data_IF_097156002094
#
_entry.id   IF_097156002094
#
_cell.length_a   1.000
_cell.length_b   1.000
_cell.length_c   1.000
_cell.angle_alpha   90.00
_cell.angle_beta   90.00
_cell.angle_gamma   90.00
#
_symmetry.space_group_name_H-M   'P 1'
#
loop_
_entity.id
_entity.type
_entity.pdbx_description
1 polymer ?
#
# COMPACT_ATOMS: atom_id res chain seq x y z
N UNK A 1 40.47 43.56 -53.65
CA UNK A 1 40.00 42.58 -54.37
C UNK A 1 38.85 41.64 -53.96
N UNK A 2 38.12 41.26 -55.07
CA UNK A 2 37.16 40.60 -54.64
C UNK A 2 36.26 40.61 -53.52
N UNK A 3 34.56 40.81 -53.21
CA UNK A 3 33.70 41.15 -54.06
C UNK A 3 32.92 39.75 -53.89
N UNK A 4 31.92 39.43 -52.74
CA UNK A 4 30.92 38.21 -53.19
C UNK A 4 29.65 38.89 -52.46
N UNK A 5 29.01 38.68 -53.24
CA UNK A 5 27.21 38.95 -53.14
C UNK A 5 26.60 38.22 -51.78
N UNK A 6 25.61 39.03 -51.72
CA UNK A 6 24.52 38.45 -50.73
C UNK A 6 23.62 37.36 -51.87
N UNK A 7 23.31 36.67 -51.14
CA UNK A 7 21.52 36.84 -51.95
C UNK A 7 20.34 36.32 -51.04
N UNK A 8 19.49 36.90 -51.46
CA UNK A 8 18.07 37.20 -51.15
C UNK A 8 17.18 36.56 -50.09
N UNK A 9 16.51 36.87 -49.02
CA UNK A 9 15.72 35.85 -48.28
C UNK A 9 14.48 35.36 -49.08
N UNK A 10 14.62 33.75 -48.68
CA UNK A 10 13.51 32.82 -49.47
C UNK A 10 12.02 33.09 -48.36
N UNK A 11 11.19 33.52 -48.93
CA UNK A 11 9.60 33.74 -48.64
C UNK A 11 9.36 32.43 -47.29
N UNK A 12 8.54 33.04 -46.54
CA UNK A 12 7.81 32.96 -45.21
C UNK A 12 6.67 31.98 -46.02
N UNK A 13 6.03 30.30 -45.74
CA UNK A 13 4.97 30.04 -45.64
C UNK A 13 5.20 29.64 -44.45
N UNK A 14 3.55 30.71 -43.64
CA UNK A 14 3.31 30.29 -42.95
C UNK A 14 1.90 29.45 -43.02
N UNK A 15 2.23 28.05 -43.16
CA UNK A 15 0.94 26.73 -43.57
C UNK A 15 0.73 26.77 -41.68
N UNK A 16 -0.19 27.40 -40.85
CA UNK A 16 -1.09 27.30 -40.19
C UNK A 16 -1.75 25.73 -39.95
N UNK A 17 -0.50 24.31 -39.59
CA UNK A 17 -1.61 23.40 -39.62
C UNK A 17 -2.51 23.32 -37.62
N UNK A 18 -3.85 23.94 -38.50
CA UNK A 18 -5.00 24.15 -37.43
C UNK A 18 -5.36 22.71 -36.87
N UNK A 19 -4.96 22.01 -37.66
CA UNK A 19 -5.63 20.15 -37.49
C UNK A 19 -4.59 19.64 -36.39
N UNK A 20 -2.80 20.18 -36.24
CA UNK A 20 -2.25 20.08 -35.59
C UNK A 20 -2.53 20.46 -34.12
N UNK A 21 -2.95 21.63 -34.09
CA UNK A 21 -2.28 22.11 -32.77
C UNK A 21 -3.51 22.59 -32.31
N UNK A 22 -5.36 22.81 -32.82
CA UNK A 22 -6.30 22.68 -32.17
C UNK A 22 -7.14 21.41 -32.28
N UNK A 23 -7.14 20.41 -33.11
CA UNK A 23 -7.92 19.14 -33.11
C UNK A 23 -7.13 17.87 -31.96
N UNK A 24 -5.85 18.01 -32.45
CA UNK A 24 -4.78 16.88 -31.69
C UNK A 24 -5.41 16.93 -30.06
N UNK A 25 -5.13 18.45 -29.35
CA UNK A 25 -4.89 18.18 -28.16
C UNK A 25 -6.86 18.36 -27.16
N UNK A 26 -7.75 18.48 -28.49
CA UNK A 26 -8.90 18.02 -28.18
C UNK A 26 -9.31 16.89 -27.74
N UNK A 27 -8.82 16.18 -29.24
CA UNK A 27 -8.84 14.44 -29.24
C UNK A 27 -8.76 13.48 -28.18
N UNK A 28 -6.98 13.87 -27.56
CA UNK A 28 -6.50 13.76 -26.39
C UNK A 28 -7.08 13.64 -24.83
N UNK A 29 -7.78 14.99 -25.10
CA UNK A 29 -7.99 14.82 -23.88
C UNK A 29 -10.22 13.87 -23.96
N UNK A 30 -10.08 13.91 -24.93
CA UNK A 30 -11.51 13.15 -25.43
C UNK A 30 -11.65 11.46 -24.44
N UNK A 31 -10.31 11.08 -25.34
CA UNK A 31 -9.98 9.42 -24.93
C UNK A 31 -8.80 9.98 -23.53
N UNK A 32 -9.69 9.96 -22.46
CA UNK A 32 -8.71 10.05 -20.97
C UNK A 32 -8.09 8.46 -21.24
N UNK A 33 -6.71 9.01 -21.26
CA UNK A 33 -6.04 7.96 -20.76
C UNK A 33 -6.17 7.09 -20.05
N UNK A 34 -6.50 5.91 -19.76
CA UNK A 34 -6.61 5.02 -18.81
C UNK A 34 -5.07 5.08 -18.53
N UNK A 35 -4.74 5.33 -17.20
CA UNK A 35 -3.40 5.39 -16.89
C UNK A 35 -3.82 3.50 -16.50
N UNK A 36 -2.70 3.07 -17.52
CA UNK A 36 -2.50 1.62 -17.21
C UNK A 36 -1.38 1.85 -16.14
N UNK A 37 -2.04 0.45 -15.42
CA UNK A 37 -0.78 0.59 -14.08
C UNK A 37 0.06 0.01 -14.69
N UNK A 38 1.30 0.75 -13.98
CA UNK A 38 2.57 0.37 -14.87
C UNK A 38 3.41 -0.84 -14.43
N UNK A 39 2.40 -1.58 -13.51
CA UNK A 39 2.73 -3.17 -13.17
C UNK A 39 1.36 -4.15 -13.50
N UNK A 40 1.04 -4.21 -15.08
CA UNK A 40 0.38 -5.00 -14.85
C UNK A 40 0.99 -6.73 -14.96
N UNK A 41 2.26 -6.66 -14.76
CA UNK A 41 2.81 -8.52 -14.45
C UNK A 41 3.55 -8.10 -13.54
N UNK A 42 3.74 -9.29 -12.38
CA UNK A 42 4.36 -9.77 -11.00
C UNK A 42 5.27 -10.37 -11.23
N UNK A 43 6.74 -10.73 -11.03
CA UNK A 43 7.34 -11.97 -11.37
C UNK A 43 7.39 -12.65 -9.85
N UNK A 44 7.25 -14.01 -10.24
CA UNK A 44 7.54 -14.97 -8.85
C UNK A 44 8.96 -14.86 -8.45
N UNK A 45 8.96 -14.36 -6.88
CA UNK A 45 10.59 -14.68 -6.79
C UNK A 45 11.52 -16.01 -6.83
N UNK A 46 10.36 -17.18 -6.54
CA UNK A 46 10.46 -18.53 -6.38
C UNK A 46 11.18 -18.96 -7.85
N UNK A 47 10.08 -18.53 -9.26
CA UNK A 47 10.33 -19.46 -9.99
C UNK A 47 10.10 -18.58 -11.36
N UNK A 48 10.01 -17.22 -11.02
CA UNK A 48 10.81 -16.76 -11.77
C UNK A 48 9.38 -16.20 -13.15
N UNK A 49 8.39 -16.74 -13.13
CA UNK A 49 7.68 -16.82 -13.87
C UNK A 49 6.33 -14.99 -13.79
N UNK A 50 5.96 -14.69 -15.04
CA UNK A 50 5.44 -13.67 -15.33
C UNK A 50 4.09 -13.95 -14.99
N UNK A 51 2.95 -13.47 -13.87
CA UNK A 51 2.39 -13.51 -13.54
C UNK A 51 1.15 -12.23 -13.57
N UNK A 52 0.11 -12.06 -14.41
CA UNK A 52 -0.48 -10.84 -14.94
C UNK A 52 -1.54 -11.00 -13.19
N UNK A 53 -1.32 -9.32 -12.92
CA UNK A 53 -1.61 -8.91 -11.49
C UNK A 53 -3.35 -9.25 -10.81
N UNK A 54 -4.43 -9.86 -11.91
CA UNK A 54 -5.51 -10.23 -11.55
C UNK A 54 -5.22 -11.39 -11.15
N UNK A 55 -5.03 -12.37 -11.95
CA UNK A 55 -4.80 -13.64 -11.25
C UNK A 55 -3.91 -13.84 -10.65
N UNK A 56 -3.05 -13.44 -9.80
CA UNK A 56 -2.46 -13.18 -8.67
C UNK A 56 -3.17 -13.10 -7.59
N UNK A 57 -4.01 -11.81 -8.08
CA UNK A 57 -5.09 -11.30 -7.13
C UNK A 57 -5.91 -12.54 -6.71
N UNK A 58 -6.45 -13.15 -7.80
CA UNK A 58 -7.68 -13.89 -7.83
C UNK A 58 -7.35 -15.48 -7.04
N UNK A 59 -5.41 -15.40 -7.30
CA UNK A 59 -4.89 -16.95 -6.70
C UNK A 59 -4.39 -16.36 -5.19
N UNK A 60 -4.94 -15.50 -4.47
CA UNK A 60 -4.32 -15.15 -3.14
C UNK A 60 -3.41 -14.71 -2.96
N UNK A 61 -2.11 -14.40 -4.11
CA UNK A 61 -0.99 -14.40 -4.07
C UNK A 61 -0.19 -15.21 -3.88
N UNK A 62 -1.08 -16.22 -4.68
CA UNK A 62 0.28 -17.55 -4.78
C UNK A 62 0.29 -18.12 -6.24
N UNK A 63 1.57 -18.11 -6.45
CA UNK A 63 1.98 -18.45 -7.94
C UNK A 63 1.28 -19.69 -8.37
N UNK A 64 0.72 -19.15 -9.52
CA UNK A 64 0.34 -20.75 -10.35
C UNK A 64 0.83 -21.56 -11.04
N UNK A 65 2.31 -20.96 -11.16
CA UNK A 65 3.07 -22.15 -11.51
C UNK A 65 4.10 -23.26 -10.87
N UNK A 66 4.51 -22.82 -9.49
CA UNK A 66 4.99 -23.46 -8.46
C UNK A 66 4.60 -22.97 -7.06
N UNK A 67 3.20 -22.91 -6.78
CA UNK A 67 3.04 -22.60 -5.92
C UNK A 67 3.70 -22.23 -4.54
N UNK A 68 4.46 -20.98 -4.72
CA UNK A 68 5.20 -19.72 -4.05
C UNK A 68 4.06 -19.03 -3.76
N UNK A 69 4.01 -19.03 -2.26
CA UNK A 69 3.14 -18.09 -1.47
C UNK A 69 3.72 -16.64 -1.58
N UNK A 70 3.19 -15.64 -1.77
CA UNK A 70 4.27 -14.27 -2.10
C UNK A 70 3.49 -13.00 -1.00
N UNK A 71 3.72 -12.34 -0.66
CA UNK A 71 3.61 -11.39 0.32
C UNK A 71 1.74 -11.15 0.17
N UNK A 72 1.09 -11.23 0.99
CA UNK A 72 -0.26 -10.31 0.78
C UNK A 72 -0.17 -8.97 1.72
N UNK A 73 -1.49 -8.31 1.23
CA UNK A 73 -1.22 -7.07 2.32
C UNK A 73 -2.62 -7.07 3.49
N UNK A 74 -2.93 -6.07 3.86
CA UNK A 74 -3.84 -6.21 5.18
C UNK A 74 -5.20 -6.58 4.84
N UNK A 75 -5.58 -5.61 3.51
CA UNK A 75 -6.88 -5.41 3.08
C UNK A 75 -7.09 -6.33 1.91
N UNK A 76 -6.23 -7.04 0.91
CA UNK A 76 -5.95 -7.71 0.49
C UNK A 76 -6.68 -9.18 1.37
N UNK A 77 -6.00 -9.20 1.95
CA UNK A 77 -6.31 -10.70 3.53
C UNK A 77 -7.25 -10.49 4.01
N UNK A 78 -8.52 -9.35 4.21
CA UNK A 78 -9.68 -8.78 4.63
C UNK A 78 -10.38 -9.62 3.66
N UNK A 79 -10.44 -9.00 2.71
CA UNK A 79 -11.20 -9.13 0.83
C UNK A 79 -10.99 -10.96 1.10
N UNK A 80 -9.99 -11.49 0.92
CA UNK A 80 -10.03 -12.94 0.96
C UNK A 80 -10.32 -13.66 2.20
N UNK A 81 -10.61 -12.96 3.56
CA UNK A 81 -11.53 -13.64 4.97
C UNK A 81 -12.78 -13.68 4.82
N UNK A 82 -13.01 -12.77 4.73
CA UNK A 82 -14.47 -12.32 4.70
C UNK A 82 -15.43 -12.50 3.96
N UNK A 83 -16.43 -13.02 4.02
CA UNK A 83 -17.44 -13.28 3.56
C UNK A 83 -17.58 -12.10 2.54
N UNK A 84 -18.26 -12.33 1.24
CA UNK A 84 -18.56 -11.88 0.58
C UNK A 84 -17.66 -10.59 -0.25
N UNK A 85 -16.55 -10.55 0.95
CA UNK A 85 -16.05 -9.28 0.92
C UNK A 85 -16.32 -8.21 1.64
N UNK A 86 -17.10 -8.54 2.36
CA UNK A 86 -17.82 -7.43 3.48
C UNK A 86 -17.14 -7.58 4.74
N UNK A 87 -16.64 -6.22 4.72
CA UNK A 87 -16.04 -6.15 6.09
C UNK A 87 -15.70 -4.49 6.84
N UNK A 88 -15.63 -4.00 7.74
CA UNK A 88 -15.57 -2.49 8.19
C UNK A 88 -14.58 -2.99 8.91
N UNK A 89 -13.78 -1.69 8.76
CA UNK A 89 -12.73 -1.35 9.48
C UNK A 89 -12.90 -0.64 10.66
N UNK A 90 -12.25 -0.95 11.87
CA UNK A 90 -12.31 -0.81 13.06
C UNK A 90 -11.09 0.96 13.57
N UNK A 91 -12.25 1.55 13.45
CA UNK A 91 -11.17 3.30 14.00
C UNK A 91 -10.08 2.20 14.93
N UNK A 92 -8.93 2.61 14.59
CA UNK A 92 -7.70 2.53 16.04
C UNK A 92 -7.02 3.78 16.81
N UNK A 93 -7.07 3.75 18.13
CA UNK A 93 -6.56 4.92 18.80
C UNK A 93 -5.73 5.65 18.25
N UNK A 94 -5.07 7.21 18.37
CA UNK A 94 -4.33 7.89 18.18
C UNK A 94 -3.23 7.29 18.79
N UNK A 95 -1.89 6.64 18.76
CA UNK A 95 -0.58 6.59 19.14
C UNK A 95 0.26 7.81 19.52
N UNK A 96 1.32 7.91 20.23
CA UNK A 96 2.42 9.36 20.09
C UNK A 96 3.31 8.89 18.88
N UNK A 97 3.24 9.87 18.31
CA UNK A 97 4.14 9.68 17.19
C UNK A 97 5.63 10.12 17.54
N UNK A 98 6.18 10.42 18.14
CA UNK A 98 6.90 10.34 18.26
C UNK A 98 7.86 11.01 20.25
N UNK A 99 7.57 9.63 21.10
CA UNK A 99 7.45 9.92 22.26
C UNK A 99 9.34 10.17 22.69
N UNK A 100 10.10 9.31 22.18
CA UNK A 100 11.20 9.35 22.92
C UNK A 100 11.79 10.14 21.68
N UNK A 101 11.81 11.24 20.72
CA UNK A 101 12.39 11.88 19.79
C UNK A 101 13.60 11.04 19.15
N UNK A 102 13.08 9.58 18.89
CA UNK A 102 14.01 8.91 18.10
C UNK A 102 14.68 9.47 16.72
N UNK A 103 16.08 9.61 16.74
CA UNK A 103 16.63 9.84 15.19
C UNK A 103 17.93 9.37 15.40
N UNK A 104 18.29 8.70 14.27
CA UNK A 104 19.05 8.35 13.65
C UNK A 104 19.71 8.93 12.27
N UNK A 105 19.93 8.13 10.89
CA UNK A 105 20.07 9.15 9.55
C UNK A 105 18.74 10.05 9.86
N UNK A 106 17.49 9.35 10.07
CA UNK A 106 16.30 10.17 9.69
C UNK A 106 15.69 9.69 10.95
N UNK A 107 14.91 11.06 11.17
CA UNK A 107 13.96 11.25 12.35
C UNK A 107 12.96 10.33 12.54
N UNK A 108 12.17 9.86 13.55
CA UNK A 108 11.06 8.68 13.21
C UNK A 108 9.76 9.04 12.89
N UNK A 109 9.35 10.33 13.05
CA UNK A 109 8.06 10.64 11.99
C UNK A 109 8.55 10.87 10.90
N UNK A 110 9.84 11.13 10.28
CA UNK A 110 9.86 11.50 8.90
C UNK A 110 9.71 9.90 8.06
N UNK A 111 10.42 8.64 9.16
CA UNK A 111 9.53 7.37 8.75
C UNK A 111 8.74 6.93 8.76
N UNK A 112 7.88 7.42 9.62
CA UNK A 112 6.47 7.17 9.68
C UNK A 112 5.69 7.52 8.33
N UNK A 113 6.23 9.00 7.82
CA UNK A 113 5.34 9.74 7.07
C UNK A 113 6.01 8.84 5.64
N UNK A 114 6.94 8.47 5.14
CA UNK A 114 7.36 7.67 4.52
C UNK A 114 7.02 6.43 3.78
N UNK A 115 6.75 5.53 5.42
CA UNK A 115 5.41 4.06 5.42
C UNK A 115 4.22 4.79 5.37
N UNK A 116 3.99 5.26 5.75
CA UNK A 116 2.37 5.93 5.24
C UNK A 116 2.23 5.87 3.89
N UNK A 117 3.40 7.12 3.08
CA UNK A 117 2.98 7.36 1.91
C UNK A 117 2.97 5.90 0.68
N UNK A 118 3.82 5.41 1.13
CA UNK A 118 4.42 4.18 0.45
C UNK A 118 3.30 3.23 0.74
N UNK A 119 2.99 2.88 1.85
CA UNK A 119 1.62 1.98 2.11
C UNK A 119 0.54 2.51 2.02
N UNK A 120 -0.09 3.54 1.53
CA UNK A 120 -1.39 4.06 2.05
C UNK A 120 -2.13 3.71 3.69
N UNK A 121 -1.45 2.85 4.44
CA UNK A 121 -1.80 3.16 5.54
C UNK A 121 -1.46 3.96 6.97
N UNK A 122 -2.19 4.28 7.99
CA UNK A 122 -1.99 4.78 8.79
C UNK A 122 -0.55 4.35 10.20
N UNK A 123 -1.32 3.15 9.92
CA UNK A 123 0.04 2.35 10.85
C UNK A 123 0.32 0.87 10.41
N UNK A 124 1.42 -0.21 11.07
CA UNK A 124 1.83 -1.45 10.66
C UNK A 124 0.44 -2.65 11.10
N UNK A 125 -0.56 -2.14 11.76
CA UNK A 125 -1.92 -3.15 11.79
C UNK A 125 -3.33 -2.15 11.36
N UNK A 126 -4.01 -2.92 10.82
CA UNK A 126 -5.19 -3.00 10.52
C UNK A 126 -6.14 -3.86 11.29
N UNK A 127 -7.21 -3.76 11.56
CA UNK A 127 -7.93 -4.08 12.31
C UNK A 127 -9.39 -4.19 11.65
N UNK A 128 -10.24 -5.39 11.56
CA UNK A 128 -11.46 -4.96 10.66
C UNK A 128 -12.62 -6.18 11.15
N UNK A 129 -13.66 -6.22 11.31
CA UNK A 129 -14.54 -6.98 11.71
C UNK A 129 -15.78 -7.45 10.67
N UNK A 130 -16.51 -8.63 10.37
CA UNK A 130 -16.80 -8.95 9.38
C UNK A 130 -17.75 -10.86 9.77
N UNK A 131 -18.17 -11.17 8.71
CA UNK A 131 -18.64 -12.98 9.14
C UNK A 131 -17.42 -13.61 8.24
N UNK A 132 -16.84 -14.76 9.04
CA UNK A 132 -16.56 -15.66 8.12
C UNK A 132 -17.21 -17.38 7.97
N UNK A 133 -17.66 -17.58 7.03
CA UNK A 133 -18.66 -18.54 7.19
C UNK A 133 -19.89 -18.55 7.94
N UNK A 134 -20.31 -17.32 8.13
CA UNK A 134 -21.61 -16.79 8.35
C UNK A 134 -21.46 -16.23 9.85
N UNK A 135 -20.36 -16.78 10.33
CA UNK A 135 -20.07 -16.19 12.07
C UNK A 135 -19.12 -14.80 11.96
N UNK A 136 -19.83 -14.26 12.95
CA UNK A 136 -19.20 -12.72 13.09
C UNK A 136 -17.58 -13.06 13.41
N UNK A 137 -17.29 -12.63 13.13
CA UNK A 137 -15.39 -12.36 13.06
C UNK A 137 -14.11 -11.11 13.41
N UNK A 138 -13.49 -11.11 14.53
CA UNK A 138 -12.45 -10.07 14.51
C UNK A 138 -11.33 -10.00 13.79
N UNK A 139 -11.01 -9.30 12.81
CA UNK A 139 -9.38 -9.44 12.25
C UNK A 139 -8.47 -8.76 12.70
N UNK A 140 -7.36 -8.74 13.25
CA UNK A 140 -6.01 -8.18 13.13
C UNK A 140 -4.93 -8.50 12.14
N UNK A 141 -4.44 -7.49 11.13
CA UNK A 141 -3.33 -8.11 10.27
C UNK A 141 -2.46 -7.30 10.70
N UNK A 142 -1.40 -7.72 10.23
CA UNK A 142 -0.34 -6.91 10.62
C UNK A 142 0.27 -6.55 8.67
N UNK A 143 0.87 -5.59 8.87
CA UNK A 143 1.49 -5.25 7.38
C UNK A 143 2.97 -4.80 7.24
N UNK A 144 3.75 -5.98 6.78
CA UNK A 144 5.02 -6.08 6.66
C UNK A 144 5.81 -5.06 5.93
N UNK A 145 4.86 -4.39 4.82
CA UNK A 145 5.31 -3.55 3.88
C UNK A 145 5.37 -2.04 5.03
N UNK A 146 4.85 -1.85 6.01
CA UNK A 146 5.17 -0.73 7.03
C UNK A 146 6.14 -0.92 7.91
N UNK A 147 7.30 -0.53 7.65
CA UNK A 147 8.34 -0.44 8.69
C UNK A 147 8.67 -2.20 9.19
N UNK A 148 8.81 -3.06 7.93
CA UNK A 148 8.74 -4.19 8.32
C UNK A 148 7.47 -4.86 9.19
N UNK A 149 6.18 -4.63 9.38
CA UNK A 149 5.37 -5.01 10.37
C UNK A 149 5.58 -4.53 11.83
N UNK A 150 6.99 -3.83 12.30
CA UNK A 150 7.15 -3.76 13.51
C UNK A 150 6.44 -3.56 14.41
N UNK A 151 6.66 -4.16 15.67
CA UNK A 151 5.21 -3.89 16.74
C UNK A 151 5.67 -2.64 17.97
N UNK A 152 5.32 -1.53 17.15
CA UNK A 152 4.71 -0.27 18.38
C UNK A 152 3.89 0.20 19.17
N UNK A 153 3.53 0.81 19.41
CA UNK A 153 2.43 1.30 20.40
C UNK A 153 0.99 1.42 20.19
N UNK A 154 1.22 1.62 18.87
CA UNK A 154 0.12 1.70 17.78
C UNK A 154 -0.11 -0.07 17.49
N UNK A 155 0.73 -0.60 17.74
CA UNK A 155 0.54 -2.30 17.33
C UNK A 155 -0.19 -2.25 18.14
N UNK A 156 0.39 -2.39 19.26
CA UNK A 156 -0.38 -2.91 21.15
C UNK A 156 -1.63 -2.45 20.98
N UNK A 157 -2.10 -1.37 20.79
CA UNK A 157 -3.29 -0.40 20.94
C UNK A 157 -4.26 -1.11 20.10
N UNK A 158 -4.01 -1.52 18.54
CA UNK A 158 -4.52 -1.91 17.77
C UNK A 158 -5.15 -3.32 17.96
N UNK A 159 -3.76 -4.07 18.84
CA UNK A 159 -4.25 -5.61 19.22
C UNK A 159 -5.34 -5.49 20.48
N UNK A 160 -5.03 -4.70 21.45
CA UNK A 160 -5.92 -4.58 22.61
C UNK A 160 -7.44 -4.05 21.76
N UNK A 161 -7.37 -2.71 21.61
CA UNK A 161 -9.04 -2.69 20.26
C UNK A 161 -9.70 -3.60 19.80
N UNK A 162 -8.85 -4.65 18.95
CA UNK A 162 -8.60 -6.15 18.36
C UNK A 162 -9.95 -6.81 19.36
N UNK A 163 -9.07 -7.08 20.46
CA UNK A 163 -9.60 -8.02 21.25
C UNK A 163 -10.87 -7.85 22.55
N UNK A 164 -10.74 -6.23 22.38
CA UNK A 164 -12.12 -5.63 23.45
C UNK A 164 -12.99 -6.16 22.59
N UNK A 165 -13.25 -5.25 21.34
CA UNK A 165 -13.85 -5.28 20.35
C UNK A 165 -14.36 -6.81 19.93
N UNK A 166 -14.07 -8.00 19.90
CA UNK A 166 -13.96 -9.33 19.62
C UNK A 166 -15.04 -9.95 20.91
N UNK A 167 -14.34 -9.21 21.98
CA UNK A 167 -15.07 -9.63 23.49
C UNK A 167 -16.64 -9.08 23.76
N UNK A 168 -16.50 -7.89 23.06
CA UNK A 168 -17.44 -6.99 23.44
C UNK A 168 -18.96 -7.51 22.25
N UNK A 169 -18.70 -8.14 21.49
CA UNK A 169 -19.48 -8.99 20.41
C UNK A 169 -19.57 -9.85 20.35
N UNK A 170 -18.87 -11.02 21.40
CA UNK A 170 -18.64 -12.30 21.48
C UNK A 170 -18.48 -12.83 20.35
N UNK A 171 -17.64 -12.40 19.68
CA UNK A 171 -16.79 -13.01 18.40
C UNK A 171 -15.13 -13.41 18.80
N UNK A 172 -14.92 -14.24 17.51
CA UNK A 172 -13.25 -14.82 17.82
C UNK A 172 -12.68 -13.65 17.41
N UNK A 173 -11.28 -13.61 17.72
CA UNK A 173 -10.45 -12.81 17.43
C UNK A 173 -9.46 -13.70 16.58
N UNK A 174 -8.79 -13.45 15.02
CA UNK A 174 -7.86 -13.76 14.15
C UNK A 174 -6.89 -12.72 14.07
N UNK A 175 -5.73 -13.19 14.26
CA UNK A 175 -4.57 -12.40 14.35
C UNK A 175 -3.74 -12.81 12.92
N UNK A 176 -3.44 -12.28 12.18
CA UNK A 176 -2.04 -12.23 10.97
C UNK A 176 -0.94 -11.76 11.58
N UNK A 177 -0.22 -12.34 12.16
CA UNK A 177 1.26 -11.36 12.61
C UNK A 177 2.07 -11.53 10.95
N UNK A 178 2.62 -10.69 11.43
CA UNK A 178 3.86 -10.57 10.10
C UNK A 178 4.92 -9.15 11.21
N UNK A 179 5.60 -9.31 11.73
CA UNK A 179 6.36 -8.45 12.51
C UNK A 179 7.86 -9.12 12.34
N UNK A 180 8.68 -8.04 11.82
CA UNK A 180 10.24 -8.04 11.76
C UNK A 180 10.78 -7.62 13.51
N UNK A 181 9.67 -7.53 14.70
CA UNK A 181 9.79 -7.44 15.69
C UNK A 181 9.54 -6.24 16.36
N UNK A 182 10.12 -5.74 18.36
CA UNK A 182 9.83 -4.64 18.42
C UNK A 182 10.57 -3.44 17.40
N UNK A 183 9.32 -2.05 17.50
CA UNK A 183 9.95 -1.16 16.88
C UNK A 183 11.07 -0.23 17.36
N UNK A 184 12.38 -0.16 16.98
CA UNK A 184 13.44 0.16 17.57
C UNK A 184 13.43 1.45 17.94
N UNK A 185 12.77 2.68 17.22
CA UNK A 185 12.46 3.52 17.52
C UNK A 185 11.83 4.53 18.96
N UNK A 186 10.52 3.24 18.97
CA UNK A 186 9.99 3.61 20.47
C UNK A 186 10.70 2.78 21.89
N UNK A 187 11.74 2.16 21.39
CA UNK A 187 12.77 2.03 22.64
C UNK A 187 12.21 1.18 23.54
N UNK A 188 12.29 1.16 24.55
CA UNK A 188 11.16 0.49 25.91
C UNK A 188 9.68 0.27 25.65
N UNK A 189 9.15 1.31 24.99
CA UNK A 189 7.62 1.24 24.86
C UNK A 189 7.10 0.69 23.96
N UNK A 190 8.05 -0.02 23.37
CA UNK A 190 7.60 -0.98 22.20
C UNK A 190 7.88 -2.22 22.38
N UNK A 191 9.02 -2.83 23.86
CA UNK A 191 8.56 -4.04 24.37
C UNK A 191 7.93 -4.04 25.48
N UNK A 192 7.13 -2.56 26.14
CA UNK A 192 6.26 -2.95 26.70
C UNK A 192 4.93 -3.61 26.21
N UNK A 193 4.81 -3.53 24.78
CA UNK A 193 3.48 -3.87 23.79
C UNK A 193 3.32 -5.50 24.19
N UNK A 194 4.58 -6.56 24.01
CA UNK A 194 4.29 -7.72 24.52
C UNK A 194 3.70 -8.41 25.68
N UNK A 195 4.05 -7.62 26.92
CA UNK A 195 3.40 -8.07 28.43
C UNK A 195 2.23 -7.19 27.88
N UNK A 196 1.65 -6.29 27.57
CA UNK A 196 0.43 -5.92 27.45
C UNK A 196 -0.73 -6.35 26.60
N UNK A 197 0.01 -7.30 25.31
CA UNK A 197 -1.12 -7.93 24.64
C UNK A 197 -0.87 -9.49 24.59
#
# INVERSE_FOLDING_TARGET
MADEADPAPEGSGYGMNWLSDYVRPKITSLFGRREMPENLWRKCDSCGAMIFHRELKDNLCVCPSCDHHMAIGPRARFDALFDARAWIEIPLPEAPADPLKFRDQKRYPDRLRDARAKTGENEAMLVARGDIGGLHAVAACQNFAFMAGSMGVAVGEALLTAAETATSVNAPLVVFSAAGGARMQEGILSLMQMPRT
#
